data_IF_626556915433
#
_entry.id   IF_626556915433
#
_cell.length_a   1.000
_cell.length_b   1.000
_cell.length_c   1.000
_cell.angle_alpha   90.00
_cell.angle_beta   90.00
_cell.angle_gamma   90.00
#
_symmetry.space_group_name_H-M   'P 1'
#
loop_
_entity.id
_entity.type
_entity.pdbx_description
1 polymer ?
#
# COMPACT_ATOMS: atom_id res chain seq x y z
N UNK A 1 17.88 -10.53 47.35
CA UNK A 1 18.04 -9.37 45.83
C UNK A 1 17.19 -9.48 44.90
N UNK A 2 16.38 -8.58 44.55
CA UNK A 2 15.53 -8.32 43.69
C UNK A 2 15.67 -9.04 42.33
N UNK A 3 14.55 -9.55 41.38
CA UNK A 3 15.60 -10.10 40.12
C UNK A 3 15.60 -9.08 39.21
N UNK A 4 15.27 -8.16 39.39
CA UNK A 4 15.24 -7.00 38.94
C UNK A 4 16.91 -6.23 38.77
N UNK A 5 17.36 -6.23 40.04
CA UNK A 5 18.85 -6.09 40.68
C UNK A 5 19.66 -6.98 40.13
N UNK A 6 19.48 -8.33 39.80
CA UNK A 6 19.91 -9.82 39.36
C UNK A 6 20.67 -9.04 37.98
N UNK A 7 19.42 -9.01 37.10
CA UNK A 7 19.40 -8.41 35.73
C UNK A 7 20.46 -7.18 35.37
N UNK A 8 20.25 -6.28 36.01
CA UNK A 8 20.98 -5.10 36.07
C UNK A 8 22.41 -5.01 36.40
N UNK A 9 22.62 -5.78 37.22
CA UNK A 9 24.00 -6.17 37.83
C UNK A 9 24.58 -7.38 36.73
N UNK A 10 23.88 -8.17 36.20
CA UNK A 10 23.98 -9.23 35.07
C UNK A 10 24.65 -8.49 34.35
N UNK A 11 23.72 -7.36 33.41
CA UNK A 11 23.65 -7.14 31.92
C UNK A 11 25.04 -6.09 32.38
N UNK A 12 24.86 -5.18 33.06
CA UNK A 12 26.21 -4.51 33.63
C UNK A 12 27.62 -5.24 33.73
N UNK A 13 27.88 -6.09 34.12
CA UNK A 13 28.82 -7.28 34.06
C UNK A 13 29.17 -7.68 32.37
N UNK A 14 27.91 -8.11 31.81
CA UNK A 14 28.24 -8.57 30.22
C UNK A 14 27.57 -7.44 29.30
N UNK A 15 28.10 -6.20 29.39
CA UNK A 15 27.42 -5.21 28.59
C UNK A 15 28.51 -5.32 27.50
N UNK A 16 29.51 -5.32 27.75
CA UNK A 16 30.55 -5.53 26.25
C UNK A 16 30.00 -6.82 25.51
N UNK A 17 29.83 -8.05 25.95
CA UNK A 17 29.52 -9.01 25.43
C UNK A 17 28.31 -8.98 25.08
N UNK A 18 27.55 -8.51 24.92
CA UNK A 18 25.85 -8.02 24.91
C UNK A 18 26.18 -6.39 23.48
N UNK A 19 26.97 -6.13 23.65
CA UNK A 19 26.95 -5.25 22.96
C UNK A 19 27.78 -5.52 21.65
N UNK A 20 28.93 -6.40 21.74
CA UNK A 20 29.54 -7.25 20.22
C UNK A 20 28.73 -7.86 19.55
N UNK A 21 27.69 -8.54 20.22
CA UNK A 21 26.72 -9.03 19.99
C UNK A 21 25.56 -8.59 18.97
N UNK A 22 25.23 -7.77 19.39
CA UNK A 22 24.14 -6.01 19.07
C UNK A 22 25.23 -5.71 17.76
N UNK A 23 26.04 -5.52 17.49
CA UNK A 23 27.05 -4.99 16.61
C UNK A 23 26.97 -6.38 15.96
N UNK A 24 27.45 -7.08 16.09
CA UNK A 24 27.50 -8.25 15.12
C UNK A 24 26.26 -8.77 14.55
N UNK A 25 25.19 -8.80 14.81
CA UNK A 25 23.48 -9.03 14.34
C UNK A 25 23.29 -7.64 13.31
N UNK A 26 23.60 -6.32 13.72
CA UNK A 26 23.08 -5.74 13.54
C UNK A 26 24.60 -5.56 11.83
N UNK A 27 25.15 -5.95 11.82
CA UNK A 27 26.35 -6.24 10.41
C UNK A 27 25.71 -6.95 9.56
N UNK A 28 25.00 -8.41 10.27
CA UNK A 28 24.46 -9.35 9.80
C UNK A 28 23.18 -8.99 8.96
N UNK A 29 22.26 -8.29 9.77
CA UNK A 29 21.45 -7.97 8.99
C UNK A 29 21.46 -6.81 7.32
N UNK A 30 22.75 -6.00 8.08
CA UNK A 30 23.32 -5.15 6.72
C UNK A 30 23.69 -5.29 5.96
N UNK A 31 24.61 -6.61 5.91
CA UNK A 31 25.04 -7.47 4.97
C UNK A 31 23.65 -8.03 4.12
N UNK A 32 22.60 -8.75 4.83
CA UNK A 32 21.70 -9.50 4.08
C UNK A 32 21.09 -7.83 3.47
N UNK A 33 20.52 -7.39 3.61
CA UNK A 33 20.12 -6.08 3.41
C UNK A 33 20.97 -5.68 1.72
N UNK A 34 22.07 -5.79 1.98
CA UNK A 34 23.17 -5.21 0.47
C UNK A 34 22.84 -6.08 -0.66
N UNK A 35 22.85 -7.76 0.25
CA UNK A 35 22.74 -8.91 -0.84
C UNK A 35 21.09 -8.49 -1.34
N UNK A 36 20.25 -8.26 -0.49
CA UNK A 36 19.01 -8.53 -1.05
C UNK A 36 18.75 -7.48 -2.33
N UNK A 37 19.51 -6.05 -1.58
CA UNK A 37 19.51 -4.86 -3.05
C UNK A 37 20.51 -5.48 -3.96
N UNK A 38 21.12 -6.42 -4.14
CA UNK A 38 22.48 -6.57 -5.22
C UNK A 38 21.20 -7.75 -6.00
N UNK A 39 20.81 -8.21 -5.23
CA UNK A 39 19.65 -9.71 -6.13
C UNK A 39 18.88 -8.71 -6.85
N UNK A 40 18.26 -7.76 -6.46
CA UNK A 40 17.21 -7.45 -7.19
C UNK A 40 17.33 -6.73 -8.66
N UNK A 41 18.95 -5.67 -8.11
CA UNK A 41 19.63 -5.01 -9.40
C UNK A 41 20.01 -6.15 -10.27
N UNK A 42 20.47 -7.38 -10.15
CA UNK A 42 20.71 -8.10 -11.36
C UNK A 42 19.11 -8.60 -12.07
N UNK A 43 18.09 -8.98 -11.26
CA UNK A 43 16.80 -9.42 -11.24
C UNK A 43 16.49 -8.45 -12.72
N UNK A 44 16.28 -6.95 -12.40
CA UNK A 44 16.49 -6.41 -13.31
C UNK A 44 17.35 -5.85 -14.56
N UNK A 45 18.46 -5.80 -14.20
CA UNK A 45 19.14 -6.01 -15.48
C UNK A 45 18.87 -7.23 -16.60
N UNK A 46 18.07 -8.60 -16.25
CA UNK A 46 18.51 -9.63 -16.35
C UNK A 46 16.86 -9.56 -17.20
N UNK A 47 16.09 -8.60 -16.86
CA UNK A 47 14.53 -8.44 -17.43
C UNK A 47 14.52 -7.40 -18.29
N UNK A 48 16.13 -6.23 -18.43
CA UNK A 48 15.84 -5.11 -19.55
C UNK A 48 16.51 -5.81 -20.38
N UNK A 49 17.63 -6.79 -20.01
CA UNK A 49 18.37 -7.95 -21.46
C UNK A 49 17.02 -8.47 -22.22
N UNK A 50 16.58 -9.18 -21.24
CA UNK A 50 15.51 -9.97 -22.21
C UNK A 50 14.37 -8.87 -23.22
N UNK A 51 13.69 -8.15 -22.41
CA UNK A 51 13.40 -6.86 -23.11
C UNK A 51 13.47 -6.40 -24.13
N UNK A 52 14.80 -6.14 -23.98
CA UNK A 52 15.56 -5.63 -25.06
C UNK A 52 15.71 -6.53 -26.38
N UNK A 53 16.17 -7.82 -25.87
CA UNK A 53 16.01 -9.61 -27.14
C UNK A 53 14.66 -9.32 -27.96
N UNK A 54 13.63 -9.04 -27.03
CA UNK A 54 12.41 -9.64 -27.20
C UNK A 54 11.70 -8.39 -27.99
N UNK A 55 11.85 -7.17 -27.92
CA UNK A 55 11.55 -6.11 -29.21
C UNK A 55 12.49 -6.06 -29.93
N UNK A 56 13.66 -6.72 -30.20
CA UNK A 56 14.42 -6.71 -31.31
C UNK A 56 13.74 -7.85 -32.27
N UNK A 57 13.58 -8.56 -31.87
CA UNK A 57 12.49 -9.89 -32.43
C UNK A 57 10.96 -9.32 -32.84
N UNK A 58 10.21 -8.89 -32.12
CA UNK A 58 9.19 -7.96 -33.08
C UNK A 58 9.63 -6.78 -33.48
N UNK A 59 10.21 -6.27 -33.89
CA UNK A 59 10.64 -5.09 -35.07
C UNK A 59 9.92 -5.56 -36.54
N UNK A 60 10.50 -6.86 -36.62
CA UNK A 60 10.12 -7.28 -38.02
C UNK A 60 9.10 -7.10 -38.59
N UNK A 61 8.05 -7.87 -37.47
CA UNK A 61 6.66 -8.10 -37.37
C UNK A 61 5.69 -6.53 -37.35
N UNK A 62 6.40 -5.83 -36.71
CA UNK A 62 5.64 -4.55 -36.68
C UNK A 62 5.88 -4.16 -38.01
N UNK A 63 6.90 -4.08 -38.14
CA UNK A 63 7.39 -3.54 -40.03
C UNK A 63 6.97 -3.99 -40.73
N UNK A 64 6.01 -5.57 -40.87
CA UNK A 64 5.43 -6.27 -41.86
C UNK A 64 3.76 -5.90 -41.77
N UNK A 65 3.59 -5.72 -40.48
CA UNK A 65 2.40 -5.28 -40.15
C UNK A 65 1.75 -3.62 -40.55
N UNK A 66 2.63 -3.26 -40.09
CA UNK A 66 2.71 -1.75 -40.85
C UNK A 66 2.51 -1.39 -42.74
N UNK A 67 3.30 -2.52 -43.38
CA UNK A 67 2.85 -2.46 -44.81
C UNK A 67 1.91 -3.60 -44.85
N UNK A 68 1.54 -4.60 -44.54
CA UNK A 68 0.34 -5.22 -44.56
C UNK A 68 -0.96 -4.59 -44.27
N UNK A 69 -0.95 -3.27 -43.68
CA UNK A 69 -2.53 -2.47 -43.40
C UNK A 69 -2.68 -1.01 -44.59
N UNK A 70 -3.09 -2.16 -45.40
CA UNK A 70 -3.99 -0.69 -46.19
C UNK A 70 -4.84 -1.58 -47.43
N UNK A 71 -6.31 -1.64 -47.01
CA UNK A 71 -7.44 -1.22 -48.11
C UNK A 71 -7.99 -0.43 -47.72
N UNK A 72 -8.36 0.73 -48.36
CA UNK A 72 -9.43 1.91 -48.32
C UNK A 72 -10.69 1.39 -47.39
N UNK A 73 -11.40 2.66 -46.48
CA UNK A 73 -11.88 2.33 -45.19
C UNK A 73 -12.09 3.33 -44.51
N UNK A 74 -12.34 4.89 -45.31
CA UNK A 74 -12.76 6.10 -44.29
C UNK A 74 -11.55 6.48 -43.84
N UNK A 75 -11.61 7.75 -43.76
CA UNK A 75 -10.49 8.69 -43.23
C UNK A 75 -10.99 8.78 -41.86
N UNK A 76 -9.98 9.15 -40.92
CA UNK A 76 -10.68 9.36 -39.58
C UNK A 76 -10.98 10.77 -39.92
N UNK A 77 -12.21 11.41 -39.18
CA UNK A 77 -12.57 12.42 -39.09
C UNK A 77 -11.32 13.51 -38.43
N UNK A 78 -10.80 14.94 -39.01
CA UNK A 78 -10.40 15.65 -38.07
C UNK A 78 -9.83 15.39 -36.84
N UNK A 79 -8.35 16.33 -36.18
CA UNK A 79 -7.44 16.15 -35.26
C UNK A 79 -8.23 16.98 -33.56
N UNK A 80 -9.76 17.10 -34.48
CA UNK A 80 -10.67 17.15 -33.10
C UNK A 80 -11.36 16.28 -32.42
N UNK A 81 -11.56 15.50 -33.30
CA UNK A 81 -12.40 13.60 -33.00
C UNK A 81 -11.22 12.74 -32.72
N UNK A 82 -10.05 12.62 -32.63
CA UNK A 82 -9.32 11.99 -31.72
C UNK A 82 -9.21 12.61 -30.64
N UNK A 83 -8.69 13.56 -30.83
CA UNK A 83 -8.42 14.45 -28.68
C UNK A 83 -10.04 14.36 -28.19
N UNK A 84 -11.20 14.46 -28.83
CA UNK A 84 -12.52 13.69 -27.67
C UNK A 84 -12.66 13.11 -27.31
N UNK A 85 -12.20 11.76 -28.38
CA UNK A 85 -11.97 10.27 -28.19
C UNK A 85 -11.19 9.88 -26.98
N UNK A 86 -9.68 10.33 -27.01
CA UNK A 86 -9.19 10.46 -26.08
C UNK A 86 -9.43 11.16 -24.94
N UNK A 87 -9.62 12.18 -24.97
CA UNK A 87 -10.06 13.01 -23.63
C UNK A 87 -11.41 12.12 -22.69
N UNK A 88 -12.23 11.52 -23.67
CA UNK A 88 -13.64 10.60 -22.73
C UNK A 88 -12.83 9.46 -22.20
N UNK A 89 -11.66 8.97 -22.72
CA UNK A 89 -11.28 7.75 -21.97
C UNK A 89 -10.41 8.01 -21.06
N UNK A 90 -10.06 9.18 -20.70
CA UNK A 90 -9.04 10.36 -20.16
C UNK A 90 -10.24 10.28 -18.49
N UNK A 91 -11.52 10.78 -19.02
CA UNK A 91 -12.67 10.96 -18.17
C UNK A 91 -12.81 9.93 -17.38
N UNK A 92 -12.90 8.64 -17.81
CA UNK A 92 -13.35 7.21 -17.47
C UNK A 92 -11.99 7.03 -16.44
N UNK A 93 -10.90 6.76 -17.10
CA UNK A 93 -9.56 6.37 -16.12
C UNK A 93 -9.52 7.73 -15.32
N UNK A 94 -9.61 8.87 -15.47
CA UNK A 94 -10.07 9.62 -14.07
C UNK A 94 -10.77 9.39 -12.71
N UNK A 95 -11.86 9.07 -13.26
CA UNK A 95 -12.73 8.80 -12.24
C UNK A 95 -12.50 7.19 -11.59
N UNK A 96 -11.78 6.25 -12.48
CA UNK A 96 -11.17 5.07 -11.75
C UNK A 96 -10.43 5.41 -11.03
N UNK A 97 -9.04 6.35 -11.54
CA UNK A 97 -8.21 6.60 -10.42
C UNK A 97 -8.38 7.49 -8.71
N UNK A 98 -9.25 8.00 -9.33
CA UNK A 98 -10.08 8.41 -7.92
C UNK A 98 -10.64 7.51 -7.04
N UNK A 99 -11.49 6.70 -7.60
CA UNK A 99 -12.59 6.17 -7.34
C UNK A 99 -11.27 4.91 -6.22
N UNK A 100 -10.31 4.38 -6.66
CA UNK A 100 -9.44 3.60 -6.19
C UNK A 100 -8.25 4.32 -5.22
N UNK A 101 -7.92 5.88 -5.39
CA UNK A 101 -7.14 6.09 -4.34
C UNK A 101 -8.74 6.96 -2.97
N UNK A 102 -9.69 6.72 -3.37
CA UNK A 102 -10.58 6.98 -2.11
C UNK A 102 -10.43 5.49 -1.08
N UNK A 103 -10.86 4.51 -2.17
CA UNK A 103 -10.81 2.94 -2.13
C UNK A 103 -9.60 1.99 -1.46
N UNK A 104 -8.32 2.11 -1.38
CA UNK A 104 -7.50 2.03 -1.09
C UNK A 104 -7.30 2.27 0.63
N UNK A 105 -7.98 3.86 0.84
CA UNK A 105 -8.06 3.39 2.58
C UNK A 105 -8.92 3.10 3.09
N UNK A 106 -10.12 2.40 2.48
CA UNK A 106 -11.05 1.60 3.20
C UNK A 106 -10.40 0.20 3.38
N UNK A 107 -9.75 -0.04 4.65
CA UNK A 107 -9.54 -1.25 5.53
C UNK A 107 -10.50 -2.30 5.38
N UNK A 108 -11.67 -2.22 5.64
CA UNK A 108 -12.75 -3.03 5.59
C UNK A 108 -12.89 -4.07 4.18
N UNK A 109 -12.32 -3.23 2.84
CA UNK A 109 -12.18 -3.67 2.10
C UNK A 109 -11.15 -5.19 1.91
N UNK A 110 -10.97 -5.84 1.30
CA UNK A 110 -9.79 -7.05 1.54
C UNK A 110 -9.32 -6.87 0.13
N UNK A 111 -7.43 -6.94 0.24
CA UNK A 111 -6.95 -5.99 -0.97
C UNK A 111 -6.65 -6.79 -2.41
N UNK A 112 -7.55 -8.18 -2.18
CA UNK A 112 -8.35 -8.89 -3.11
C UNK A 112 -9.45 -8.23 -3.77
N UNK A 113 -10.12 -7.20 -3.49
CA UNK A 113 -11.14 -6.47 -3.45
C UNK A 113 -10.64 -5.14 -4.08
N UNK A 114 -9.70 -4.48 -4.13
CA UNK A 114 -8.85 -3.53 -4.49
C UNK A 114 -9.02 -3.50 -5.97
N UNK A 115 -9.67 -2.34 -6.74
CA UNK A 115 -9.11 -2.25 -7.67
C UNK A 115 -8.05 -2.34 -8.15
N UNK A 116 -7.72 -2.95 -9.71
CA UNK A 116 -6.39 -2.93 -10.27
C UNK A 116 -5.18 -1.71 -10.50
N UNK A 117 -4.41 -1.51 -9.75
CA UNK A 117 -3.91 0.03 -9.80
C UNK A 117 -3.30 0.45 -11.08
N UNK A 118 -3.38 -0.51 -12.21
CA UNK A 118 -2.81 0.10 -13.39
C UNK A 118 -3.97 -0.81 -14.72
N UNK A 119 -4.73 -0.28 -15.43
CA UNK A 119 -5.54 -1.43 -15.90
C UNK A 119 -4.43 -2.22 -17.31
N UNK A 120 -4.67 -3.41 -17.37
CA UNK A 120 -4.00 -4.33 -18.08
C UNK A 120 -4.16 -3.64 -19.80
N UNK A 121 -4.53 -2.49 -20.33
CA UNK A 121 -4.99 -1.90 -21.10
C UNK A 121 -3.68 -1.65 -21.93
N UNK A 122 -3.23 -1.48 -23.40
CA UNK A 122 -2.87 -0.80 -24.28
C UNK A 122 -2.70 0.76 -23.87
N UNK A 123 -1.45 1.11 -24.40
CA UNK A 123 -1.09 3.12 -24.15
C UNK A 123 -2.41 3.66 -24.25
N UNK A 124 -2.55 4.77 -23.31
CA UNK A 124 -3.47 5.45 -23.55
C UNK A 124 -3.60 6.38 -24.75
N UNK A 125 -4.66 6.63 -25.17
CA UNK A 125 -5.23 7.20 -26.52
C UNK A 125 -4.28 9.02 -26.20
N UNK A 126 -3.85 9.53 -25.25
CA UNK A 126 -3.41 10.77 -25.11
C UNK A 126 -1.66 10.36 -25.12
N UNK A 127 -1.29 9.47 -25.19
CA UNK A 127 0.04 9.92 -25.66
C UNK A 127 0.60 9.71 -27.45
N UNK A 128 -0.62 9.06 -27.91
CA UNK A 128 -0.05 8.54 -29.16
C UNK A 128 -0.80 9.44 -30.32
N UNK A 129 -2.20 9.91 -29.63
CA UNK A 129 -3.29 10.52 -30.54
C UNK A 129 -3.15 12.16 -30.52
N UNK A 130 -2.41 12.74 -29.49
CA UNK A 130 -2.47 14.40 -29.11
C UNK A 130 -0.94 14.68 -29.58
N UNK A 131 -1.46 15.79 -29.44
CA UNK A 131 -0.09 17.06 -29.45
C UNK A 131 0.70 16.68 -28.23
N UNK A 132 2.04 16.93 -28.37
CA UNK A 132 2.95 16.89 -27.44
C UNK A 132 2.99 17.21 -25.70
N UNK A 133 2.47 18.76 -25.98
CA UNK A 133 1.84 19.18 -24.78
C UNK A 133 0.83 18.25 -23.55
N UNK A 134 -0.27 18.11 -24.32
CA UNK A 134 -0.82 17.04 -23.49
C UNK A 134 -0.75 15.78 -23.47
N UNK A 135 0.00 15.39 -24.28
CA UNK A 135 0.67 14.37 -23.64
C UNK A 135 1.76 14.20 -22.34
N UNK A 136 2.56 15.59 -22.48
CA UNK A 136 3.48 15.53 -21.51
C UNK A 136 2.70 15.58 -19.87
N UNK A 137 1.62 16.52 -20.24
CA UNK A 137 0.86 16.95 -18.75
C UNK A 137 0.04 15.50 -18.67
N UNK A 138 -0.16 15.01 -19.73
CA UNK A 138 -1.17 13.70 -19.30
C UNK A 138 0.42 12.14 -18.01
N UNK A 139 1.47 12.32 -18.79
CA UNK A 139 2.45 11.68 -18.50
C UNK A 139 2.79 11.88 -16.86
N UNK A 140 2.28 13.29 -16.90
CA UNK A 140 2.87 14.41 -15.77
C UNK A 140 1.90 13.62 -14.26
N UNK A 141 0.63 13.38 -14.85
CA UNK A 141 -0.60 13.16 -13.96
C UNK A 141 -0.57 11.87 -13.74
N UNK A 142 -0.33 10.84 -14.96
CA UNK A 142 -0.16 9.91 -14.15
C UNK A 142 0.58 9.15 -13.55
N UNK A 143 2.18 9.86 -13.43
CA UNK A 143 3.42 9.71 -12.34
C UNK A 143 2.67 10.14 -11.01
N UNK A 144 1.95 11.61 -11.12
CA UNK A 144 1.85 12.04 -9.80
C UNK A 144 0.50 11.11 -9.23
N UNK A 145 -0.51 10.27 -9.75
CA UNK A 145 -0.78 9.19 -9.49
C UNK A 145 -0.33 7.86 -8.62
N UNK A 146 0.73 7.10 -9.70
CA UNK A 146 1.83 6.41 -9.43
C UNK A 146 2.47 6.23 -7.81
N UNK A 147 2.60 7.53 -7.43
CA UNK A 147 3.51 7.99 -7.11
C UNK A 147 2.34 8.14 -5.30
N UNK A 148 1.35 8.52 -5.24
CA UNK A 148 0.74 8.46 -4.38
C UNK A 148 -0.16 7.08 -4.10
N UNK A 149 0.11 6.17 -5.41
CA UNK A 149 -0.58 4.69 -5.18
C UNK A 149 0.07 3.86 -4.37
N UNK A 150 1.52 4.21 -4.45
CA UNK A 150 2.49 3.55 -4.17
C UNK A 150 2.53 3.79 -3.03
N UNK A 151 2.73 5.32 -2.25
CA UNK A 151 2.37 5.98 -0.69
C UNK A 151 1.51 5.03 -0.17
N UNK A 152 -0.02 5.06 -0.80
CA UNK A 152 -0.64 4.68 -0.18
C UNK A 152 -0.89 2.99 0.12
N UNK A 153 -0.06 2.06 -1.05
CA UNK A 153 -0.17 0.99 -0.48
C UNK A 153 0.97 0.49 0.20
N UNK A 154 1.71 1.28 0.64
CA UNK A 154 2.85 1.24 1.66
C UNK A 154 1.98 1.28 3.23
N UNK A 155 1.61 2.50 3.62
CA UNK A 155 0.61 2.74 4.49
C UNK A 155 -0.45 2.14 4.63
N UNK A 156 -1.06 1.44 4.08
CA UNK A 156 -1.90 0.30 4.25
C UNK A 156 -1.22 -0.86 4.73
N UNK A 157 -0.53 -1.66 3.93
CA UNK A 157 0.07 -2.57 4.44
C UNK A 157 0.78 -2.50 5.54
N UNK A 158 1.38 -1.37 6.02
CA UNK A 158 1.70 -0.83 7.58
C UNK A 158 0.72 -0.92 8.70
N UNK A 159 -0.41 -0.13 8.14
CA UNK A 159 -1.43 -0.72 9.00
C UNK A 159 -2.24 -1.89 9.19
N UNK A 160 -2.25 -2.76 8.30
CA UNK A 160 -2.43 -4.33 8.62
C UNK A 160 -1.28 -5.17 8.91
N UNK A 161 0.11 -4.82 9.29
CA UNK A 161 0.53 -5.40 9.82
C UNK A 161 0.75 -5.27 11.29
N UNK A 162 0.24 -3.84 11.73
CA UNK A 162 -0.69 -3.25 13.22
C UNK A 162 -1.73 -3.76 13.20
N UNK A 163 -2.70 -4.56 12.61
CA UNK A 163 -3.71 -5.53 12.57
C UNK A 163 -3.58 -6.56 13.19
N UNK A 164 -2.47 -7.17 12.76
CA UNK A 164 -1.91 -8.58 12.98
C UNK A 164 -1.12 -8.31 13.74
N UNK A 165 -0.53 -7.60 14.78
CA UNK A 165 -0.24 -7.82 15.47
C UNK A 165 -1.31 -7.76 17.01
N UNK A 166 -2.39 -6.83 16.81
CA UNK A 166 -3.02 -6.20 17.61
C UNK A 166 -3.61 -8.02 17.65
N UNK A 167 -4.72 -8.65 17.02
CA UNK A 167 -5.09 -10.38 16.61
C UNK A 167 -4.21 -10.59 17.64
N UNK A 168 -2.85 -11.30 17.00
CA UNK A 168 -1.94 -11.92 17.47
C UNK A 168 -1.57 -12.07 18.98
N UNK A 169 -1.18 -10.54 19.64
CA UNK A 169 -1.65 -10.34 20.97
C UNK A 169 -2.86 -10.56 21.69
N UNK A 170 -3.89 -10.45 20.64
CA UNK A 170 -5.28 -10.59 21.29
C UNK A 170 -4.86 -12.46 21.71
N UNK A 171 -4.73 -12.94 20.85
CA UNK A 171 -4.80 -14.71 20.94
C UNK A 171 -4.11 -15.05 21.77
N UNK A 172 -2.73 -14.19 22.17
CA UNK A 172 -2.14 -14.55 23.15
C UNK A 172 -2.72 -14.51 24.67
N UNK A 173 -3.52 -13.21 24.95
CA UNK A 173 -4.48 -13.15 25.89
C UNK A 173 -5.05 -14.42 26.33
N UNK A 174 -6.25 -14.48 25.05
CA UNK A 174 -6.77 -15.88 25.35
C UNK A 174 -6.39 -17.46 25.65
N UNK A 175 -5.16 -17.09 25.05
CA UNK A 175 -3.98 -18.17 25.86
C UNK A 175 -3.76 -18.45 27.35
N UNK A 176 -2.89 -17.26 27.50
CA UNK A 176 -3.12 -17.00 28.99
C UNK A 176 -4.41 -17.34 29.86
N UNK A 177 -5.59 -16.60 29.04
CA UNK A 177 -6.66 -16.87 30.28
C UNK A 177 -7.16 -18.78 30.28
N UNK A 178 -7.04 -19.51 29.53
CA UNK A 178 -7.15 -20.71 29.66
C UNK A 178 -5.82 -21.42 30.12
N UNK A 179 -4.62 -20.76 30.25
CA UNK A 179 -3.59 -21.41 31.02
C UNK A 179 -4.17 -21.18 32.52
N UNK A 180 -4.51 -19.63 32.61
CA UNK A 180 -4.92 -19.59 33.88
C UNK A 180 -5.80 -20.07 34.73
N UNK A 181 -6.57 -20.25 33.89
CA UNK A 181 -8.43 -21.14 34.35
C UNK A 181 -7.54 -23.11 34.95
N UNK A 182 -6.69 -23.41 33.76
CA UNK A 182 -6.15 -24.73 33.64
C UNK A 182 -5.27 -25.13 35.17
N UNK A 183 -4.58 -23.64 35.91
CA UNK A 183 -3.89 -23.59 36.94
C UNK A 183 -4.62 -23.29 37.99
N UNK A 184 -5.83 -22.80 38.11
CA UNK A 184 -6.60 -22.56 39.08
C UNK A 184 -7.05 -24.03 39.74
N UNK A 185 -7.52 -24.55 38.65
CA UNK A 185 -8.26 -25.88 38.44
C UNK A 185 -7.25 -27.17 38.93
N UNK A 186 -6.28 -26.96 38.93
CA UNK A 186 -4.92 -27.68 39.31
C UNK A 186 -4.85 -27.53 40.58
N UNK A 187 -4.70 -26.47 40.96
CA UNK A 187 -3.77 -25.56 42.38
C UNK A 187 -5.61 -26.31 43.57
N UNK A 188 -7.05 -26.38 43.11
CA UNK A 188 -8.14 -26.79 43.92
C UNK A 188 -8.18 -28.19 43.99
N UNK A 189 -7.24 -29.16 43.04
CA UNK A 189 -7.22 -30.20 43.12
C UNK A 189 -5.88 -30.75 44.14
N UNK A 190 -4.76 -29.85 43.66
CA UNK A 190 -3.70 -30.13 44.93
C UNK A 190 -3.82 -29.93 46.86
N UNK A 191 -4.66 -28.83 46.55
CA UNK A 191 -5.51 -28.57 48.01
C UNK A 191 -6.12 -30.20 48.39
N UNK A 192 -6.98 -30.18 47.78
CA UNK A 192 -8.25 -31.29 47.83
C UNK A 192 -7.16 -32.87 48.18
N UNK A 193 -6.53 -32.77 47.52
CA UNK A 193 -5.55 -33.83 47.85
C UNK A 193 -4.51 -33.92 48.61
N UNK A 194 -4.32 -33.30 49.90
CA UNK A 194 -3.33 -32.82 51.02
C UNK A 194 -1.77 -33.13 50.29
N UNK A 195 -1.75 -32.84 48.73
CA UNK A 195 -0.39 -32.96 48.32
C UNK A 195 0.77 -31.73 48.11
N UNK A 196 2.18 -32.34 48.43
CA UNK A 196 3.09 -31.25 47.99
C UNK A 196 3.09 -29.78 47.77
N UNK A 197 3.58 -29.55 48.97
CA UNK A 197 4.06 -28.09 49.37
C UNK A 197 5.10 -27.67 47.67
N UNK A 198 6.24 -28.32 47.11
CA UNK A 198 6.43 -28.09 45.93
C UNK A 198 5.52 -27.89 44.81
N UNK A 199 4.32 -28.56 44.50
CA UNK A 199 3.70 -28.48 43.62
C UNK A 199 2.96 -26.84 43.37
N UNK A 200 2.53 -26.80 44.49
CA UNK A 200 1.65 -25.29 45.20
C UNK A 200 2.48 -24.08 44.87
N UNK A 201 3.65 -24.48 45.03
CA UNK A 201 4.58 -23.25 44.73
C UNK A 201 5.28 -23.01 43.28
N UNK A 202 4.94 -24.08 42.76
CA UNK A 202 5.45 -24.36 41.35
C UNK A 202 4.64 -23.67 40.53
N UNK A 203 3.00 -23.81 40.91
CA UNK A 203 1.86 -22.97 40.63
C UNK A 203 1.16 -21.67 40.64
N UNK A 204 1.77 -21.58 41.60
CA UNK A 204 1.64 -19.71 42.44
C UNK A 204 2.51 -19.08 41.71
N UNK A 205 4.15 -19.45 41.05
CA UNK A 205 5.16 -18.98 40.87
C UNK A 205 4.77 -19.03 38.93
N UNK A 206 4.16 -20.05 38.48
CA UNK A 206 3.10 -20.17 36.53
C UNK A 206 2.49 -18.82 36.60
N UNK A 207 1.50 -18.87 37.65
CA UNK A 207 0.24 -17.85 37.73
C UNK A 207 1.26 -16.53 38.14
N UNK A 208 1.90 -16.08 38.54
CA UNK A 208 2.48 -14.64 38.66
C UNK A 208 3.14 -14.65 37.42
N UNK A 209 3.85 -15.35 37.10
CA UNK A 209 4.56 -14.97 35.58
C UNK A 209 3.27 -14.61 34.74
N UNK A 210 2.46 -15.51 35.00
CA UNK A 210 1.29 -15.20 33.91
C UNK A 210 0.23 -13.80 33.65
N UNK A 211 0.49 -13.64 35.30
CA UNK A 211 -0.33 -12.56 35.23
C UNK A 211 0.57 -11.15 35.34
N UNK A 212 1.74 -11.17 35.40
CA UNK A 212 2.88 -10.50 34.89
C UNK A 212 2.64 -10.04 33.31
N UNK A 213 2.62 -11.00 32.53
CA UNK A 213 2.60 -11.04 30.96
C UNK A 213 1.31 -10.58 30.87
N UNK A 214 0.53 -10.69 31.12
CA UNK A 214 -1.07 -10.35 30.87
C UNK A 214 -0.94 -8.79 31.17
N UNK A 215 -0.69 -8.17 31.99
CA UNK A 215 -0.33 -6.59 32.51
C UNK A 215 0.20 -6.65 31.14
N UNK A 216 1.36 -6.92 31.49
CA UNK A 216 2.43 -6.10 29.87
C UNK A 216 1.56 -6.37 28.56
N UNK A 217 0.82 -7.29 28.11
CA UNK A 217 0.40 -7.67 27.27
C UNK A 217 -0.62 -6.59 26.76
N UNK A 218 -1.79 -6.09 27.69
CA UNK A 218 -2.63 -5.20 28.14
C UNK A 218 -2.19 -4.35 28.23
N UNK A 219 -1.16 -4.21 27.95
CA UNK A 219 -0.54 -2.40 28.05
C UNK A 219 -0.20 -1.86 26.40
N UNK A 220 0.58 -3.51 26.17
CA UNK A 220 0.65 -3.53 24.52
C UNK A 220 -0.10 -2.82 23.55
N UNK A 221 -1.27 -3.94 24.02
CA UNK A 221 -2.17 -4.15 23.07
C UNK A 221 -3.49 -2.56 23.33
N UNK A 222 -3.74 -1.97 24.19
CA UNK A 222 -3.76 -0.55 24.12
C UNK A 222 -2.86 0.65 23.47
N UNK A 223 -1.74 0.08 23.68
CA UNK A 223 -0.61 1.14 22.74
C UNK A 223 -1.13 0.92 21.37
N UNK A 224 -1.08 -0.40 20.62
CA UNK A 224 -1.22 -0.99 19.67
C UNK A 224 -2.29 -0.55 18.93
N UNK A 225 -3.17 -0.22 19.73
CA UNK A 225 -5.10 -0.45 19.41
C UNK A 225 -5.14 1.31 19.06
N UNK A 226 -4.15 1.99 19.89
CA UNK A 226 -3.88 3.47 19.69
C UNK A 226 -3.52 3.69 18.70
N UNK A 227 -2.30 3.34 18.06
CA UNK A 227 -1.37 3.24 17.00
C UNK A 227 -2.11 3.00 15.99
N UNK A 228 -3.43 1.78 15.67
CA UNK A 228 -3.89 1.38 14.52
C UNK A 228 -5.10 2.58 13.96
N UNK A 229 -5.42 3.16 15.50
CA UNK A 229 -6.58 4.82 15.11
C UNK A 229 -5.89 5.57 14.56
N UNK A 230 -4.49 6.07 14.94
CA UNK A 230 -4.21 7.44 14.62
C UNK A 230 -3.37 6.94 13.09
N UNK A 231 -3.04 5.21 12.91
CA UNK A 231 -2.19 5.14 11.21
C UNK A 231 -3.32 5.53 10.59
N UNK A 232 -4.61 4.76 10.61
CA UNK A 232 -6.08 4.80 10.06
C UNK A 232 -6.88 5.70 9.57
N UNK A 233 -6.33 7.09 10.44
CA UNK A 233 -6.95 8.36 10.54
C UNK A 233 -5.84 8.96 9.48
N UNK A 234 -4.51 8.73 9.64
CA UNK A 234 -3.76 9.55 8.95
C UNK A 234 -3.60 8.83 7.18
N UNK A 235 -3.94 7.70 6.93
CA UNK A 235 -4.30 6.92 5.98
C UNK A 235 -5.32 7.58 5.30
N UNK A 236 -6.60 7.79 5.97
CA UNK A 236 -7.58 8.45 4.91
C UNK A 236 -7.48 10.00 5.00
N UNK A 237 -6.47 10.81 5.86
CA UNK A 237 -6.23 11.67 5.31
C UNK A 237 -5.38 12.31 4.14
N UNK A 238 -4.28 10.97 3.76
CA UNK A 238 -3.60 10.56 3.16
C UNK A 238 -4.28 10.85 1.49
N UNK A 239 -5.06 9.71 1.97
CA UNK A 239 -5.95 9.09 0.49
C UNK A 239 -6.74 10.70 -0.23
N UNK A 240 -7.34 10.85 0.64
CA UNK A 240 -8.09 12.74 0.51
C UNK A 240 -7.04 13.31 -0.33
N UNK A 241 -6.12 13.97 0.36
CA UNK A 241 -4.96 14.60 -0.17
C UNK A 241 -4.40 14.01 -1.66
N UNK A 242 -4.13 12.75 -1.82
CA UNK A 242 -4.02 12.20 -2.67
C UNK A 242 -5.11 12.64 -3.99
N UNK A 243 -6.18 12.26 -3.72
CA UNK A 243 -7.15 12.38 -4.71
C UNK A 243 -7.46 13.78 -4.91
N UNK A 244 -7.09 15.09 -4.28
CA UNK A 244 -7.05 16.32 -4.49
C UNK A 244 -5.83 16.59 -5.06
N UNK A 245 -4.83 16.27 -4.80
CA UNK A 245 -4.03 16.33 -5.64
C UNK A 245 -3.72 15.56 -7.27
N UNK A 246 -3.75 14.73 -6.89
CA UNK A 246 -4.12 13.92 -8.58
C UNK A 246 -5.29 14.73 -9.42
N UNK A 247 -6.26 15.17 -8.86
CA UNK A 247 -7.73 16.73 -9.43
C UNK A 247 -6.84 17.82 -9.65
N UNK A 248 -5.92 17.97 -9.14
CA UNK A 248 -4.89 19.39 -9.26
C UNK A 248 -4.25 19.02 -10.62
N UNK A 249 -3.64 17.77 -10.66
CA UNK A 249 -2.79 17.23 -11.82
C UNK A 249 -3.36 17.54 -13.03
N UNK A 250 -4.50 17.25 -13.07
CA UNK A 250 -5.30 16.99 -14.19
C UNK A 250 -5.76 18.60 -14.55
N UNK A 251 -5.86 19.95 -14.25
CA UNK A 251 -6.38 21.32 -14.07
C UNK A 251 -5.25 21.60 -15.61
N UNK A 252 -3.89 21.37 -15.62
CA UNK A 252 -2.84 21.93 -16.81
C UNK A 252 -3.19 21.08 -17.93
N UNK A 253 -3.71 19.94 -17.66
CA UNK A 253 -4.22 19.08 -19.25
C UNK A 253 -5.54 19.49 -19.52
N UNK A 254 -6.76 20.01 -18.85
CA UNK A 254 -7.77 20.61 -19.13
C UNK A 254 -7.52 21.65 -20.03
N UNK A 255 -6.64 22.70 -19.12
CA UNK A 255 -6.26 23.88 -19.79
C UNK A 255 -5.61 24.16 -21.15
N UNK A 256 -5.06 22.92 -21.50
CA UNK A 256 -3.67 22.71 -22.42
C UNK A 256 -4.96 21.72 -23.47
N UNK A 257 -6.54 21.03 -23.29
CA UNK A 257 -7.15 20.80 -24.42
C UNK A 257 -8.03 22.00 -24.64
N UNK A 258 -8.05 22.59 -23.67
CA UNK A 258 -9.25 24.46 -23.96
C UNK A 258 -8.32 24.39 -25.41
N UNK A 259 -7.16 24.97 -25.62
CA UNK A 259 -6.27 25.85 -26.40
C UNK A 259 -6.70 25.18 -27.56
N UNK A 260 -6.14 24.06 -27.17
CA UNK A 260 -6.35 22.81 -28.78
C UNK A 260 -7.62 22.88 -29.23
N UNK A 261 -8.39 22.90 -28.38
CA UNK A 261 -9.89 22.84 -29.11
C UNK A 261 -10.34 24.56 -29.64
N UNK A 262 -9.77 25.48 -29.18
CA UNK A 262 -10.19 26.55 -29.34
C UNK A 262 -11.26 27.48 -28.72
N UNK A 263 -11.72 26.51 -27.34
CA UNK A 263 -12.80 26.83 -26.49
C UNK A 263 -12.05 27.21 -25.19
N UNK A 264 -11.57 28.66 -25.34
CA UNK A 264 -10.49 29.47 -24.51
C UNK A 264 -11.94 30.15 -23.56
N UNK A 265 -13.04 30.38 -23.99
CA UNK A 265 -13.90 31.45 -23.24
C UNK A 265 -15.34 30.08 -22.45
N UNK A 266 -15.37 28.80 -22.46
CA UNK A 266 -16.43 27.72 -22.62
C UNK A 266 -15.71 27.09 -20.61
N UNK A 267 -15.94 28.18 -19.83
CA UNK A 267 -15.49 27.98 -18.85
C UNK A 267 -16.60 26.83 -17.43
N UNK A 268 -17.68 27.07 -18.11
CA UNK A 268 -18.95 26.57 -17.19
C UNK A 268 -18.94 24.42 -17.07
N UNK A 269 -19.10 24.49 -18.76
CA UNK A 269 -19.35 23.00 -18.92
C UNK A 269 -17.89 22.45 -18.35
N UNK A 270 -16.69 22.76 -18.59
CA UNK A 270 -15.48 21.99 -18.03
C UNK A 270 -15.23 22.00 -16.23
N UNK A 271 -15.60 22.99 -16.19
CA UNK A 271 -16.03 23.01 -13.94
C UNK A 271 -16.72 22.33 -13.87
N UNK A 272 -17.81 22.09 -14.73
CA UNK A 272 -19.39 21.03 -13.79
C UNK A 272 -18.31 19.68 -14.69
N UNK A 273 -17.69 19.38 -15.29
CA UNK A 273 -17.03 18.11 -15.68
C UNK A 273 -15.83 17.87 -14.45
N UNK A 274 -15.14 19.01 -13.79
CA UNK A 274 -14.19 18.85 -12.96
C UNK A 274 -14.81 18.39 -11.60
N UNK A 275 -16.13 18.96 -11.45
CA UNK A 275 -16.67 18.93 -10.34
C UNK A 275 -17.48 17.51 -9.96
N UNK A 276 -17.63 17.07 -11.35
CA UNK A 276 -18.06 15.59 -11.35
C UNK A 276 -16.92 14.56 -10.87
N UNK A 277 -15.70 14.78 -12.23
CA UNK A 277 -14.30 13.88 -11.59
C UNK A 277 -14.18 13.82 -10.55
N UNK A 278 -14.47 15.27 -9.91
CA UNK A 278 -14.19 15.26 -8.26
C UNK A 278 -15.42 14.52 -7.24
N UNK A 279 -16.01 14.56 -7.76
CA UNK A 279 -17.42 13.67 -6.74
C UNK A 279 -17.52 11.85 -7.46
N UNK A 280 -16.29 11.48 -8.54
CA UNK A 280 -16.68 10.36 -9.14
C UNK A 280 -17.39 10.04 -9.91
N UNK A 281 -18.60 11.13 -10.25
CA UNK A 281 -19.11 10.85 -11.31
C UNK A 281 -18.81 10.86 -12.90
N UNK A 282 -18.37 9.63 -13.35
CA UNK A 282 -18.19 9.99 -15.22
C UNK A 282 -19.67 10.89 -15.59
N UNK A 283 -18.78 11.21 -16.71
CA UNK A 283 -19.91 11.89 -17.59
C UNK A 283 -21.09 11.87 -18.19
N UNK A 284 -21.77 12.86 -17.60
CA UNK A 284 -23.39 12.26 -18.27
C UNK A 284 -23.10 12.01 -19.34
N UNK A 285 -23.43 11.60 -20.30
CA UNK A 285 -24.58 11.31 -21.60
C UNK A 285 -25.25 12.17 -21.70
N UNK A 286 -25.34 13.71 -22.18
CA UNK A 286 -26.61 14.87 -22.96
C UNK A 286 -26.57 13.86 -23.78
N UNK A 287 -27.24 13.56 -24.17
CA UNK A 287 -28.58 13.09 -25.21
C UNK A 287 -28.97 14.84 -26.05
#
# INVERSE_FOLDING_TARGET
MEFVDFVRVWAAAHAELLLTWLVAALVMMALAWVELRRATRRAAMAMTEAVATTVAACVPDIAAAAQGAHPAGTMPSGPSTALAQAMRALSLQSAERMQWLHAVANLRLPDTALPAVAPDSPVHPMVYDTPRPLAEAYLAAERRFADHARALLAERRAVQALEAAERDGTGELHRIERETSVIVERFEQANAQSEQTDVQRFLIQKFNVLGNRERELTAQLAALRQQLADRAQALWAQSQRAAEDYAAALDPLLAAARRELGHETAADDTALWLARARAGQGPSSAA
#
